data_IF_824437426819
#
_entry.id   IF_824437426819
#
_cell.length_a   1.000
_cell.length_b   1.000
_cell.length_c   1.000
_cell.angle_alpha   90.00
_cell.angle_beta   90.00
_cell.angle_gamma   90.00
#
_symmetry.space_group_name_H-M   'P 1'
#
loop_
_entity.id
_entity.type
_entity.pdbx_description
1 polymer ?
#
# COMPACT_ATOMS: atom_id res chain seq x y z
N UNK A 1 -23.14 -6.39 18.73
CA UNK A 1 -23.03 -7.15 17.77
C UNK A 1 -23.64 -6.73 16.54
N UNK A 2 -22.88 -6.77 15.46
CA UNK A 2 -23.09 -6.83 13.83
C UNK A 2 -22.99 -8.02 13.02
N UNK A 3 -23.70 -8.38 12.37
CA UNK A 3 -23.90 -9.37 11.17
C UNK A 3 -24.60 -9.18 9.88
N UNK A 4 -24.01 -9.30 8.87
CA UNK A 4 -24.60 -9.39 7.70
C UNK A 4 -24.30 -9.86 6.68
N UNK A 5 -24.64 -9.83 5.49
CA UNK A 5 -24.55 -10.60 4.27
C UNK A 5 -24.76 -10.04 2.98
N UNK A 6 -23.78 -9.70 2.15
CA UNK A 6 -23.99 -8.64 1.17
C UNK A 6 -24.05 -10.20 -0.24
N UNK A 7 -24.91 -10.07 -1.03
CA UNK A 7 -25.85 -10.71 -2.27
C UNK A 7 -25.11 -9.96 -3.11
N UNK A 8 -23.79 -10.47 -4.12
CA UNK A 8 -23.70 -9.69 -5.54
C UNK A 8 -24.10 -11.02 -6.94
N UNK A 9 -24.40 -10.49 -7.59
CA UNK A 9 -24.51 -11.37 -8.81
C UNK A 9 -23.66 -10.33 -10.38
N UNK A 10 -22.75 -11.26 -10.60
CA UNK A 10 -22.02 -10.53 -11.50
C UNK A 10 -22.37 -11.58 -12.80
N UNK A 11 -23.09 -10.70 -13.80
CA UNK A 11 -23.47 -10.86 -15.18
C UNK A 11 -22.40 -11.88 -16.12
N UNK A 12 -21.18 -11.72 -16.22
CA UNK A 12 -20.50 -12.54 -17.25
C UNK A 12 -19.89 -13.34 -16.58
N UNK A 13 -20.06 -13.57 -14.98
CA UNK A 13 -19.68 -15.23 -14.69
C UNK A 13 -21.46 -15.89 -14.59
N UNK A 14 -22.06 -15.15 -14.89
CA UNK A 14 -23.95 -15.76 -14.43
C UNK A 14 -23.97 -16.39 -12.98
N UNK A 15 -23.19 -15.86 -11.75
CA UNK A 15 -23.11 -16.35 -10.58
C UNK A 15 -23.44 -15.40 -9.40
N UNK A 16 -23.88 -15.91 -8.25
CA UNK A 16 -23.86 -15.27 -6.95
C UNK A 16 -22.86 -15.29 -6.21
N UNK A 17 -22.39 -14.06 -5.41
CA UNK A 17 -21.48 -14.53 -4.41
C UNK A 17 -21.97 -13.88 -3.11
N UNK A 18 -21.47 -14.84 -2.59
CA UNK A 18 -22.12 -14.93 -0.39
C UNK A 18 -20.87 -14.19 -0.21
N UNK A 19 -21.27 -12.98 0.36
CA UNK A 19 -19.91 -12.12 1.49
C UNK A 19 -20.62 -11.66 2.74
N UNK A 20 -20.66 -13.05 3.65
CA UNK A 20 -20.57 -12.65 5.32
C UNK A 20 -20.07 -11.31 5.71
N UNK A 21 -20.11 -11.39 6.96
CA UNK A 21 -19.11 -10.03 7.56
C UNK A 21 -19.95 -10.02 8.89
N UNK A 22 -19.10 -10.12 9.75
CA UNK A 22 -19.29 -10.27 11.56
C UNK A 22 -18.76 -9.48 11.92
N UNK A 23 -19.29 -8.47 13.48
CA UNK A 23 -18.18 -7.07 13.83
C UNK A 23 -18.95 -7.91 15.39
N UNK A 24 -18.30 -7.37 16.54
CA UNK A 24 -18.33 -7.37 17.86
C UNK A 24 -17.49 -6.13 18.11
N UNK A 25 -18.23 -5.16 19.17
CA UNK A 25 -17.65 -4.30 19.64
C UNK A 25 -18.23 -3.86 21.07
N UNK A 26 -17.40 -3.87 21.77
CA UNK A 26 -17.23 -3.91 23.23
C UNK A 26 -16.44 -2.81 24.01
N UNK A 27 -17.44 -1.98 24.70
CA UNK A 27 -17.10 -0.90 25.16
C UNK A 27 -17.38 -0.97 26.54
N UNK A 28 -15.95 -0.71 27.62
CA UNK A 28 -15.81 -0.34 28.86
C UNK A 28 -15.95 0.65 29.28
N UNK A 29 -15.99 1.10 30.86
CA UNK A 29 -16.17 2.01 31.83
C UNK A 29 -15.02 2.84 31.47
N UNK A 30 -14.03 2.47 31.21
CA UNK A 30 -12.46 3.09 31.49
C UNK A 30 -11.89 3.68 30.26
N UNK A 31 -13.34 4.05 29.48
CA UNK A 31 -12.64 4.51 27.44
C UNK A 31 -12.21 3.71 27.12
N UNK A 32 -12.26 2.34 27.45
CA UNK A 32 -11.07 1.15 26.25
C UNK A 32 -12.61 0.38 25.68
N UNK A 33 -12.18 0.68 23.84
CA UNK A 33 -13.17 0.09 23.05
C UNK A 33 -12.23 -1.50 22.53
N UNK A 34 -12.89 -2.62 22.84
CA UNK A 34 -12.11 -3.59 21.95
C UNK A 34 -13.65 -3.69 20.48
N UNK A 35 -12.84 -4.12 19.40
CA UNK A 35 -13.56 -4.78 18.24
C UNK A 35 -12.93 -5.93 17.56
N UNK A 36 -13.93 -6.59 17.24
CA UNK A 36 -13.24 -7.31 16.52
C UNK A 36 -14.60 -7.81 15.43
N UNK A 37 -13.61 -8.10 14.25
CA UNK A 37 -14.37 -8.37 12.91
C UNK A 37 -13.89 -9.59 11.80
N UNK A 38 -14.41 -9.87 10.40
CA UNK A 38 -14.31 -10.73 9.96
C UNK A 38 -15.10 -10.79 9.05
N UNK A 39 -14.97 -11.15 7.32
CA UNK A 39 -15.84 -10.88 6.30
C UNK A 39 -15.04 -11.44 5.24
N UNK A 40 -15.87 -11.51 3.88
CA UNK A 40 -15.61 -12.23 2.84
C UNK A 40 -15.84 -11.49 2.26
N UNK A 41 -14.79 -10.71 0.82
CA UNK A 41 -14.65 -9.70 -0.12
C UNK A 41 -14.53 -10.48 -1.50
N UNK A 42 -15.34 -9.84 -2.40
CA UNK A 42 -14.81 -10.64 -3.87
C UNK A 42 -14.47 -9.41 -5.05
N UNK A 43 -13.37 -8.96 -5.67
CA UNK A 43 -13.30 -8.40 -6.60
C UNK A 43 -13.15 -8.92 -7.90
N UNK A 44 -13.77 -8.23 -8.82
CA UNK A 44 -14.36 -8.40 -9.88
C UNK A 44 -13.65 -7.83 -11.21
N UNK A 45 -13.32 -6.52 -11.01
CA UNK A 45 -12.15 -5.91 -11.74
C UNK A 45 -10.97 -5.73 -11.11
N UNK A 46 -9.80 -6.13 -12.28
CA UNK A 46 -8.73 -6.49 -12.29
C UNK A 46 -7.26 -4.97 -12.79
N UNK A 47 -7.00 -4.09 -12.17
CA UNK A 47 -6.01 -3.48 -12.62
C UNK A 47 -4.70 -4.45 -12.77
N UNK A 48 -4.01 -4.72 -13.78
CA UNK A 48 -2.68 -5.47 -14.31
C UNK A 48 -1.75 -4.59 -14.24
N UNK A 49 -0.88 -5.04 -13.50
CA UNK A 49 0.14 -4.10 -13.17
C UNK A 49 1.72 -5.06 -14.04
N UNK A 50 1.91 -4.34 -15.25
CA UNK A 50 3.05 -5.40 -15.31
C UNK A 50 4.38 -4.56 -15.23
N UNK A 51 4.92 -4.68 -14.42
CA UNK A 51 6.55 -4.21 -13.41
C UNK A 51 7.52 -4.24 -14.87
N UNK A 52 6.76 -4.99 -16.32
CA UNK A 52 7.90 -5.14 -17.13
C UNK A 52 7.42 -4.80 -18.61
N UNK A 53 6.28 -3.90 -18.36
CA UNK A 53 5.65 -3.30 -19.50
C UNK A 53 6.30 -2.60 -20.39
N UNK A 54 6.93 -2.74 -20.97
CA UNK A 54 7.65 -2.06 -21.77
C UNK A 54 6.81 -1.15 -23.23
N UNK A 55 5.46 -1.38 -23.08
CA UNK A 55 4.43 -0.78 -23.92
C UNK A 55 3.14 -0.11 -23.74
N UNK A 56 3.22 0.18 -22.52
CA UNK A 56 2.65 1.34 -21.64
C UNK A 56 0.77 0.61 -21.52
N UNK A 57 1.04 -0.77 -20.88
CA UNK A 57 -0.20 -1.83 -20.25
C UNK A 57 -0.33 -1.40 -19.11
N UNK A 58 0.47 -0.60 -18.40
CA UNK A 58 0.75 -0.59 -16.57
C UNK A 58 -1.14 0.52 -16.81
N UNK A 59 -1.37 -0.38 -15.67
CA UNK A 59 -3.05 0.32 -15.61
C UNK A 59 -4.03 -0.04 -16.35
N UNK A 60 -3.89 -1.26 -17.84
CA UNK A 60 -4.80 -1.94 -17.99
C UNK A 60 -5.80 -2.55 -17.33
N UNK A 61 -7.23 -2.19 -17.34
CA UNK A 61 -8.32 -2.80 -16.47
C UNK A 61 -8.62 -4.24 -17.26
N UNK A 62 -9.25 -5.26 -16.56
CA UNK A 62 -9.69 -6.44 -17.08
C UNK A 62 -10.97 -6.87 -15.77
N UNK A 63 -11.93 -7.29 -16.47
CA UNK A 63 -13.03 -7.92 -15.67
C UNK A 63 -12.92 -9.18 -15.00
N UNK A 64 -13.54 -10.11 -14.60
CA UNK A 64 -13.57 -11.31 -14.02
C UNK A 64 -14.62 -11.98 -15.18
N UNK A 65 -13.99 -13.21 -15.79
CA UNK A 65 -14.63 -14.05 -16.73
C UNK A 65 -14.62 -15.03 -16.66
N UNK A 66 -14.84 -16.21 -17.30
CA UNK A 66 -14.74 -17.83 -17.38
C UNK A 66 -13.27 -18.33 -17.20
N UNK A 67 -12.12 -17.14 -17.92
CA UNK A 67 -10.84 -17.31 -17.86
C UNK A 67 -9.89 -16.27 -16.94
N UNK A 68 -10.54 -15.48 -16.41
CA UNK A 68 -10.01 -14.75 -15.92
C UNK A 68 -11.29 -14.77 -14.06
N UNK A 69 -10.23 -15.31 -13.04
CA UNK A 69 -11.16 -15.70 -11.70
C UNK A 69 -11.48 -14.34 -10.86
N UNK A 70 -12.23 -14.56 -10.14
CA UNK A 70 -12.77 -13.28 -9.42
C UNK A 70 -11.83 -13.12 -8.18
N UNK A 71 -10.87 -12.28 -8.02
CA UNK A 71 -10.28 -12.31 -6.54
C UNK A 71 -11.06 -12.47 -5.48
N UNK A 72 -10.92 -13.16 -4.19
CA UNK A 72 -11.57 -13.35 -3.13
C UNK A 72 -10.71 -12.96 -1.74
N UNK A 73 -10.96 -12.58 -0.61
CA UNK A 73 -10.43 -12.30 0.15
C UNK A 73 -11.46 -12.39 1.53
N UNK A 74 -10.67 -13.27 2.81
CA UNK A 74 -11.29 -13.18 3.91
C UNK A 74 -10.59 -12.56 4.88
N UNK A 75 -10.77 -11.49 5.87
CA UNK A 75 -10.05 -10.64 6.44
C UNK A 75 -10.55 -10.91 7.86
N UNK A 76 -9.38 -10.44 9.08
CA UNK A 76 -9.62 -11.13 10.49
C UNK A 76 -8.69 -9.37 11.26
N UNK A 77 -9.75 -9.33 11.89
CA UNK A 77 -9.50 -7.79 12.41
C UNK A 77 -9.99 -8.07 13.97
N UNK A 78 -8.38 -7.16 14.92
CA UNK A 78 -8.77 -6.85 16.05
C UNK A 78 -8.49 -5.59 16.11
N UNK A 79 -9.19 -4.82 17.08
CA UNK A 79 -9.07 -3.71 17.42
C UNK A 79 -8.79 -2.76 18.75
N UNK A 80 -8.15 -2.49 19.55
CA UNK A 80 -8.57 -1.53 20.99
C UNK A 80 -8.23 -0.17 20.82
N UNK A 81 -9.11 0.10 21.12
CA UNK A 81 -9.00 1.69 21.19
C UNK A 81 -9.01 2.12 22.88
N UNK A 82 -7.89 3.27 23.02
CA UNK A 82 -8.89 3.40 24.43
C UNK A 82 -8.46 5.11 24.98
N UNK A 83 -9.06 5.72 25.01
CA UNK A 83 -9.30 7.21 25.20
C UNK A 83 -8.47 7.62 26.89
N UNK A 84 -7.66 8.24 27.17
CA UNK A 84 -6.99 8.67 28.24
C UNK A 84 -6.52 10.01 28.52
N UNK A 85 -7.39 10.66 28.85
CA UNK A 85 -7.09 12.20 29.30
C UNK A 85 -7.33 12.96 27.71
N UNK A 86 -5.83 13.27 27.24
CA UNK A 86 -5.93 14.20 26.37
C UNK A 86 -4.78 13.15 24.92
N UNK A 87 -5.01 11.82 25.68
CA UNK A 87 -4.67 10.81 24.69
C UNK A 87 -5.72 10.16 23.80
N UNK A 88 -5.44 9.71 22.84
CA UNK A 88 -6.26 8.47 21.88
C UNK A 88 -4.99 7.14 21.87
N UNK A 89 -4.95 6.45 22.06
CA UNK A 89 -4.35 4.98 21.77
C UNK A 89 -5.43 4.31 20.94
N UNK A 90 -4.81 3.54 19.62
CA UNK A 90 -5.08 2.82 19.14
C UNK A 90 -4.25 1.32 18.52
N UNK A 91 -4.67 0.49 19.02
CA UNK A 91 -3.29 -0.76 18.31
C UNK A 91 -4.84 -1.60 17.59
N UNK A 92 -4.29 -2.12 16.39
CA UNK A 92 -4.87 -2.66 15.44
C UNK A 92 -4.09 -4.15 14.91
N UNK A 93 -4.44 -5.16 14.66
CA UNK A 93 -4.36 -6.21 14.22
C UNK A 93 -4.98 -6.94 13.20
N UNK A 94 -4.11 -7.36 11.61
CA UNK A 94 -5.22 -7.78 10.80
C UNK A 94 -4.69 -8.94 10.25
N UNK A 95 -5.45 -9.98 9.94
CA UNK A 95 -4.94 -10.77 9.23
C UNK A 95 -5.77 -10.49 7.45
N UNK A 96 -5.15 -10.96 6.31
CA UNK A 96 -6.21 -11.17 5.11
C UNK A 96 -5.43 -12.51 4.07
N UNK A 97 -6.46 -13.26 4.03
CA UNK A 97 -6.07 -14.43 3.53
C UNK A 97 -6.63 -13.96 2.10
N UNK A 98 -5.84 -14.14 0.69
CA UNK A 98 -6.36 -13.87 -0.70
C UNK A 98 -6.38 -15.18 -1.50
N UNK A 99 -7.34 -15.10 -2.25
CA UNK A 99 -7.53 -16.44 -3.37
C UNK A 99 -7.17 -15.46 -4.98
N UNK A 100 -7.07 -16.57 -5.60
CA UNK A 100 -7.13 -16.09 -6.96
C UNK A 100 -6.51 -15.00 -7.24
N UNK A 101 -5.26 -14.68 -6.85
CA UNK A 101 -4.31 -13.30 -7.31
C UNK A 101 -4.20 -13.79 -8.96
N UNK A 102 -4.11 -12.66 -9.89
CA UNK A 102 -3.90 -12.82 -10.76
C UNK A 102 -2.50 -12.10 -11.46
N UNK A 103 -1.23 -12.15 -11.95
CA UNK A 103 -0.32 -11.92 -13.00
C UNK A 103 -0.28 -12.44 -13.63
N UNK A 104 0.57 -11.65 -14.74
CA UNK A 104 1.11 -11.75 -15.93
C UNK A 104 2.21 -12.52 -16.32
N UNK A 105 2.61 -13.71 -17.04
CA UNK A 105 3.64 -14.76 -17.38
C UNK A 105 4.21 -13.90 -18.65
N UNK A 106 5.40 -13.32 -18.29
CA UNK A 106 6.38 -12.48 -19.16
C UNK A 106 6.08 -10.95 -19.57
N UNK A 107 6.80 -10.79 -20.86
CA UNK A 107 6.93 -9.04 -21.45
C UNK A 107 5.66 -9.31 -22.68
N UNK A 108 4.62 -10.62 -23.07
CA UNK A 108 4.03 -10.36 -24.21
C UNK A 108 2.61 -9.25 -24.02
N UNK A 109 2.63 -8.76 -24.95
CA UNK A 109 1.46 -8.19 -25.30
C UNK A 109 0.08 -8.90 -24.87
N UNK A 110 -0.82 -8.42 -23.97
CA UNK A 110 -1.91 -8.75 -23.08
C UNK A 110 -2.61 -9.05 -24.59
N UNK A 111 -2.50 -9.17 -26.02
CA UNK A 111 -3.87 -8.98 -27.03
C UNK A 111 -3.30 -10.62 -27.67
N UNK A 112 -1.92 -11.25 -26.94
CA UNK A 112 -2.06 -12.75 -27.33
C UNK A 112 -3.37 -13.32 -27.33
N UNK A 113 -4.61 -13.78 -28.10
CA UNK A 113 -5.09 -14.57 -27.70
C UNK A 113 -5.12 -15.90 -27.15
N UNK A 114 -3.87 -15.87 -26.25
CA UNK A 114 -3.22 -17.61 -25.11
C UNK A 114 -3.63 -17.45 -24.00
N UNK A 115 -5.02 -17.48 -23.31
CA UNK A 115 -5.36 -17.91 -22.04
C UNK A 115 -4.46 -18.15 -21.31
N UNK A 116 -3.24 -18.69 -21.73
CA UNK A 116 -1.75 -19.31 -20.74
C UNK A 116 -1.33 -17.86 -20.63
N UNK A 117 -1.32 -16.96 -20.94
CA UNK A 117 -0.62 -15.44 -20.19
C UNK A 117 -1.15 -15.50 -19.15
N UNK A 118 -2.21 -15.87 -17.93
CA UNK A 118 -2.34 -15.60 -16.91
C UNK A 118 -2.32 -16.70 -15.95
N UNK A 119 -1.36 -16.20 -14.72
CA UNK A 119 -1.48 -16.81 -13.99
C UNK A 119 -2.44 -16.78 -12.34
N UNK A 120 -2.49 -17.72 -12.14
CA UNK A 120 -3.16 -17.81 -10.63
C UNK A 120 -2.67 -17.87 -9.52
N UNK A 121 -2.47 -17.56 -8.32
CA UNK A 121 -2.11 -17.91 -7.07
C UNK A 121 -3.01 -16.55 -5.65
N UNK A 122 -2.30 -17.45 -4.92
CA UNK A 122 -2.67 -17.29 -3.33
C UNK A 122 -1.74 -15.79 -2.77
N UNK A 123 -2.46 -15.67 -1.49
CA UNK A 123 -1.37 -14.20 -0.83
C UNK A 123 -2.02 -14.48 0.50
N UNK A 124 -1.25 -13.94 1.71
CA UNK A 124 -1.71 -13.47 2.67
C UNK A 124 -0.74 -11.92 3.27
N UNK A 125 -1.76 -11.21 4.23
CA UNK A 125 -1.18 -10.24 4.20
C UNK A 125 -1.35 -9.95 6.16
N UNK A 126 -0.63 -9.72 6.76
CA UNK A 126 -0.55 -9.81 7.63
C UNK A 126 0.24 -8.06 8.54
N UNK A 127 -0.79 -7.58 9.48
CA UNK A 127 -0.06 -6.33 10.11
C UNK A 127 -0.57 -5.63 11.73
N UNK A 128 0.23 -4.54 12.04
CA UNK A 128 -0.23 -4.44 13.40
C UNK A 128 0.15 -3.00 13.00
N UNK A 129 -1.46 -2.15 13.44
CA UNK A 129 -0.53 -1.09 13.42
C UNK A 129 -1.04 -0.29 14.87
N UNK A 130 -0.23 0.25 15.18
CA UNK A 130 -0.04 1.75 16.21
C UNK A 130 -0.34 2.75 16.07
N UNK A 131 -1.08 3.69 16.99
CA UNK A 131 -1.54 5.21 16.42
C UNK A 131 -1.58 5.90 18.23
N UNK A 132 -0.66 6.56 18.07
CA UNK A 132 -1.03 7.25 19.73
C UNK A 132 -1.41 8.93 19.11
N UNK A 133 -2.16 9.29 19.31
CA UNK A 133 -2.85 10.88 19.17
C UNK A 133 -3.02 11.89 20.25
N UNK A 134 -1.88 12.71 20.69
CA UNK A 134 -2.64 13.92 21.51
C UNK A 134 -3.15 15.12 20.73
N UNK A 135 -4.46 15.06 21.34
CA UNK A 135 -6.08 15.90 21.08
C UNK A 135 -6.13 17.47 21.65
N UNK A 136 -5.12 17.46 23.01
CA UNK A 136 -5.17 18.62 23.60
C UNK A 136 -3.89 19.20 24.20
N UNK A 137 -3.63 20.65 24.36
CA UNK A 137 -2.44 21.46 24.88
C UNK A 137 -1.93 22.06 24.12
N UNK A 138 -0.71 22.68 24.62
CA UNK A 138 0.18 23.47 23.50
C UNK A 138 0.82 22.38 22.34
N UNK A 139 1.28 21.81 22.75
CA UNK A 139 1.68 20.67 21.24
C UNK A 139 0.52 19.54 21.35
N UNK A 140 -0.19 19.59 20.08
CA UNK A 140 -0.72 18.53 19.74
C UNK A 140 -0.08 17.47 17.94
N UNK A 141 -0.69 16.49 18.17
CA UNK A 141 -0.12 15.70 17.28
C UNK A 141 -0.65 14.29 17.23
N UNK A 142 0.32 13.22 16.74
CA UNK A 142 0.47 11.93 16.49
C UNK A 142 1.30 11.20 15.96
N UNK A 143 1.42 9.88 16.08
CA UNK A 143 2.72 9.39 15.68
C UNK A 143 1.63 7.79 15.50
N UNK A 144 1.96 7.21 14.45
CA UNK A 144 1.76 5.90 13.67
C UNK A 144 2.59 5.26 13.80
N UNK A 145 2.83 4.22 13.85
CA UNK A 145 3.31 2.52 13.26
C UNK A 145 2.56 1.77 12.65
N UNK A 146 3.20 1.09 11.45
CA UNK A 146 2.63 -0.16 10.85
C UNK A 146 3.72 -0.43 10.66
N UNK A 147 3.63 -2.18 11.01
CA UNK A 147 4.49 -3.14 10.64
C UNK A 147 3.19 -4.15 9.98
N UNK A 148 3.98 -4.40 8.51
CA UNK A 148 3.04 -5.22 7.55
C UNK A 148 4.11 -6.26 7.24
N UNK A 149 3.29 -7.48 6.53
CA UNK A 149 3.86 -8.26 5.74
C UNK A 149 3.40 -9.01 4.47
N UNK A 150 3.02 -8.99 3.48
CA UNK A 150 2.52 -8.99 2.64
C UNK A 150 3.36 -10.13 1.67
N UNK A 151 2.63 -11.54 1.02
CA UNK A 151 3.43 -12.43 0.65
C UNK A 151 2.50 -13.25 -0.12
N UNK A 152 2.91 -13.48 -1.70
CA UNK A 152 2.48 -13.91 -2.52
C UNK A 152 2.71 -15.07 -2.93
N UNK A 153 1.93 -16.14 -3.61
CA UNK A 153 2.51 -17.53 -3.70
C UNK A 153 2.18 -17.69 -5.35
N UNK A 154 2.77 -18.30 -6.68
CA UNK A 154 1.89 -18.24 -7.29
C UNK A 154 2.87 -19.99 -8.15
N UNK A 155 2.31 -20.61 -8.40
CA UNK A 155 2.87 -21.98 -8.77
C UNK A 155 3.57 -22.27 -9.64
N UNK A 156 3.46 -21.06 -11.46
CA UNK A 156 4.10 -20.97 -12.17
C UNK A 156 4.92 -19.89 -12.10
N UNK A 157 5.24 -19.00 -11.08
CA UNK A 157 6.09 -17.82 -10.77
C UNK A 157 7.22 -18.13 -9.49
N UNK A 158 7.98 -17.99 -10.21
CA UNK A 158 9.14 -18.17 -8.80
C UNK A 158 9.38 -19.93 -8.19
N UNK A 159 9.97 -20.79 -8.91
CA UNK A 159 9.44 -21.69 -9.07
C UNK A 159 8.06 -22.16 -7.47
N UNK A 160 7.10 -21.83 -7.33
CA UNK A 160 6.34 -22.11 -6.38
C UNK A 160 6.49 -21.62 -5.02
N UNK A 161 8.02 -20.86 -5.17
CA UNK A 161 8.11 -20.13 -3.61
C UNK A 161 7.55 -18.95 -3.60
N UNK A 162 7.18 -18.87 -2.35
CA UNK A 162 6.82 -17.53 -1.70
C UNK A 162 7.59 -16.42 -1.98
N UNK A 163 7.00 -14.92 -2.31
CA UNK A 163 7.33 -13.63 -2.97
C UNK A 163 6.63 -12.45 -1.81
N UNK A 164 7.12 -11.34 -2.20
CA UNK A 164 6.61 -10.25 -1.08
C UNK A 164 5.64 -9.82 -2.65
N UNK A 165 4.93 -9.17 -1.71
CA UNK A 165 3.33 -8.86 -2.94
C UNK A 165 4.19 -7.60 -3.16
N UNK A 166 3.57 -6.61 -4.14
CA UNK A 166 4.55 -5.84 -5.44
C UNK A 166 4.12 -3.99 -4.09
N UNK A 167 3.55 -4.17 -3.28
CA UNK A 167 2.76 -2.98 -2.24
C UNK A 167 3.75 -3.37 -1.02
N UNK A 168 4.21 -4.10 -0.81
CA UNK A 168 4.57 -4.48 0.80
C UNK A 168 5.84 -3.31 1.02
N UNK A 169 5.35 -2.83 2.39
CA UNK A 169 6.12 -1.90 3.28
C UNK A 169 6.62 -2.68 4.38
N UNK A 170 7.36 -3.47 4.95
CA UNK A 170 7.62 -3.82 6.00
C UNK A 170 7.22 -2.72 7.46
N UNK A 171 7.94 -1.54 7.31
CA UNK A 171 7.54 -0.76 8.46
C UNK A 171 7.23 0.20 7.80
N UNK A 172 6.39 1.03 8.31
CA UNK A 172 6.05 2.31 8.31
C UNK A 172 5.78 3.48 9.14
N UNK A 173 6.64 4.82 9.60
CA UNK A 173 6.09 5.49 10.77
C UNK A 173 5.64 6.90 10.17
N UNK A 174 4.80 7.00 10.40
CA UNK A 174 4.42 8.69 10.18
C UNK A 174 4.03 9.59 11.50
N UNK A 175 4.60 10.86 11.90
CA UNK A 175 4.30 11.64 12.94
C UNK A 175 3.58 13.07 11.96
N UNK A 176 2.86 13.99 12.89
CA UNK A 176 2.46 15.20 12.71
C UNK A 176 2.66 15.72 14.12
N UNK A 177 3.35 16.52 14.49
CA UNK A 177 3.59 17.58 15.59
C UNK A 177 2.80 18.98 15.36
N UNK A 178 2.08 19.53 16.25
CA UNK A 178 1.71 21.22 16.04
C UNK A 178 1.65 21.93 17.06
N UNK A 179 1.67 22.94 16.95
CA UNK A 179 1.82 23.86 18.57
C UNK A 179 1.67 25.23 17.84
N UNK A 180 1.00 26.16 18.61
CA UNK A 180 0.29 27.54 18.52
C UNK A 180 0.96 28.21 19.32
N UNK A 181 1.67 29.03 18.68
CA UNK A 181 2.89 29.99 19.88
C UNK A 181 2.35 31.52 20.00
N UNK A 182 1.44 32.56 20.55
CA UNK A 182 0.85 33.30 20.23
C UNK A 182 -0.02 33.36 18.63
N UNK A 183 0.22 34.05 17.98
CA UNK A 183 -0.51 33.91 16.17
C UNK A 183 0.22 33.10 15.85
N UNK A 184 1.10 32.66 16.46
CA UNK A 184 2.05 31.39 15.07
C UNK A 184 1.77 30.30 14.90
N UNK A 185 1.10 29.72 14.23
CA UNK A 185 0.79 28.10 13.96
C UNK A 185 2.42 27.45 13.20
N UNK A 186 2.92 26.27 13.96
CA UNK A 186 3.52 25.49 13.42
C UNK A 186 3.81 24.11 13.44
N UNK A 187 4.10 23.83 12.31
CA UNK A 187 3.44 21.93 12.34
C UNK A 187 4.89 21.16 11.76
N UNK A 188 5.28 20.13 11.88
CA UNK A 188 6.38 19.24 11.40
C UNK A 188 5.36 18.01 11.36
N UNK A 189 5.80 17.56 9.85
CA UNK A 189 5.38 15.92 9.58
C UNK A 189 6.65 14.80 9.23
N UNK A 190 7.44 14.69 9.77
CA UNK A 190 7.88 13.30 9.53
C UNK A 190 7.40 11.64 9.31
N UNK A 191 7.88 10.88 7.93
CA UNK A 191 7.22 10.12 7.27
C UNK A 191 8.74 9.36 7.42
N UNK A 192 8.72 7.92 7.53
CA UNK A 192 9.34 6.73 7.17
C UNK A 192 8.56 5.71 6.45
N UNK A 193 9.12 5.25 5.67
CA UNK A 193 8.73 4.19 4.98
C UNK A 193 9.83 2.64 4.38
N UNK A 194 9.95 1.52 4.84
CA UNK A 194 10.72 0.81 4.21
C UNK A 194 10.82 1.38 2.18
N UNK A 195 11.88 0.26 1.71
CA UNK A 195 11.87 0.73 0.54
C UNK A 195 10.44 -0.42 -0.21
N UNK A 196 10.45 0.03 -1.01
CA UNK A 196 8.89 -0.91 -1.97
C UNK A 196 10.11 -1.97 -2.73
N UNK A 197 9.36 -3.30 -2.95
CA UNK A 197 10.03 -4.21 -3.62
C UNK A 197 10.03 -3.80 -5.05
N UNK A 198 10.98 -4.73 -5.57
CA UNK A 198 11.47 -4.42 -6.97
C UNK A 198 12.31 -5.54 -7.80
N UNK A 199 11.46 -6.01 -9.01
CA UNK A 199 12.77 -7.39 -9.34
C UNK A 199 13.82 -6.84 -10.57
N UNK A 200 15.21 -7.52 -9.96
CA UNK A 200 16.34 -7.57 -10.29
C UNK A 200 16.32 -7.61 -11.99
N UNK A 201 16.81 -6.61 -13.28
CA UNK A 201 17.84 -7.28 -14.05
C UNK A 201 19.14 -7.53 -13.82
N UNK A 202 19.45 -8.49 -14.17
CA UNK A 202 21.02 -9.26 -14.70
C UNK A 202 21.42 -8.70 -15.96
N UNK A 203 22.35 -7.79 -16.40
CA UNK A 203 22.83 -7.93 -17.92
C UNK A 203 23.66 -8.45 -17.62
N UNK A 204 24.00 -9.48 -18.66
CA UNK A 204 25.58 -10.21 -19.08
C UNK A 204 26.04 -9.92 -20.00
N UNK A 205 26.99 -9.29 -20.36
CA UNK A 205 27.53 -9.15 -21.58
C UNK A 205 28.40 -9.96 -22.21
N UNK A 206 27.61 -11.09 -22.82
CA UNK A 206 28.73 -12.12 -23.91
C UNK A 206 29.20 -11.58 -24.82
N UNK A 207 30.35 -12.25 -25.58
CA UNK A 207 31.45 -11.86 -26.54
C UNK A 207 30.86 -10.70 -27.47
N UNK A 208 29.48 -11.02 -27.61
CA UNK A 208 28.57 -9.78 -29.08
C UNK A 208 27.35 -9.42 -28.71
N UNK A 209 26.60 -10.24 -27.71
CA UNK A 209 25.42 -9.57 -27.10
C UNK A 209 25.00 -9.22 -25.76
N UNK A 210 24.20 -8.83 -25.38
CA UNK A 210 24.01 -8.44 -23.95
C UNK A 210 22.53 -8.68 -23.89
N UNK A 211 23.20 -9.46 -22.71
CA UNK A 211 21.28 -10.84 -22.03
C UNK A 211 20.82 -10.15 -21.21
N UNK A 212 19.71 -9.48 -20.98
CA UNK A 212 19.02 -9.40 -19.71
C UNK A 212 18.76 -10.54 -19.27
N UNK A 213 18.95 -11.05 -18.18
CA UNK A 213 18.21 -11.76 -17.29
C UNK A 213 16.96 -11.29 -16.08
N UNK A 214 15.68 -11.68 -16.23
CA UNK A 214 15.54 -11.27 -15.70
C UNK A 214 15.20 -12.31 -14.25
N UNK A 215 15.28 -11.57 -12.76
CA UNK A 215 15.61 -12.21 -11.81
C UNK A 215 14.12 -12.73 -11.37
N UNK A 216 14.15 -13.42 -10.01
CA UNK A 216 12.67 -13.83 -9.50
C UNK A 216 11.77 -12.55 -8.93
N UNK A 217 10.53 -12.55 -9.31
CA UNK A 217 9.28 -11.95 -9.04
C UNK A 217 9.65 -11.23 -7.56
N UNK A 218 10.02 -9.37 -7.46
CA UNK A 218 10.50 -8.82 -6.35
C UNK A 218 11.62 -9.43 -4.99
N UNK A 219 12.35 -9.86 -5.37
CA UNK A 219 13.70 -10.42 -5.29
C UNK A 219 14.22 -9.60 -4.47
N UNK A 220 14.24 -8.09 -5.17
CA UNK A 220 15.36 -6.84 -4.48
C UNK A 220 14.22 -5.93 -3.87
N UNK A 221 14.70 -5.04 -2.73
CA UNK A 221 14.40 -3.93 -1.78
C UNK A 221 14.84 -2.78 -2.29
N UNK A 222 14.14 -1.14 -2.82
CA UNK A 222 14.88 -0.33 -2.61
C UNK A 222 15.47 0.29 -1.31
N UNK A 223 15.72 1.42 -1.47
CA UNK A 223 16.26 1.60 -0.13
C UNK A 223 15.21 2.62 0.59
N UNK A 224 15.54 2.30 2.15
CA UNK A 224 13.94 3.32 3.01
C UNK A 224 14.04 4.61 2.44
N UNK A 225 12.56 5.19 2.20
CA UNK A 225 12.37 6.50 2.13
C UNK A 225 12.13 7.20 3.53
N UNK A 226 12.02 8.35 3.79
CA UNK A 226 12.12 9.54 5.09
C UNK A 226 11.75 10.51 4.26
N UNK A 227 11.42 11.74 5.23
CA UNK A 227 11.64 13.36 5.02
C UNK A 227 10.60 13.57 5.65
N UNK A 228 11.07 15.04 6.24
CA UNK A 228 10.53 16.05 7.12
C UNK A 228 10.14 17.34 6.69
N UNK A 229 8.57 17.34 6.59
CA UNK A 229 8.45 19.05 6.29
C UNK A 229 7.86 19.59 7.25
N UNK A 230 8.22 20.93 7.24
CA UNK A 230 8.09 21.95 8.05
C UNK A 230 7.34 23.10 7.66
N UNK A 231 6.31 23.42 8.41
CA UNK A 231 5.20 24.49 8.08
C UNK A 231 5.21 25.88 9.61
N UNK A 232 4.98 26.68 9.43
CA UNK A 232 4.91 28.39 9.70
C UNK A 232 3.86 29.15 9.11
N UNK A 233 3.17 29.14 9.84
CA UNK A 233 2.30 30.06 9.65
C UNK A 233 1.67 31.18 10.89
N UNK A 234 1.17 32.39 10.26
CA UNK A 234 0.63 33.18 10.97
C UNK A 234 -0.51 33.84 11.29
N UNK A 235 -1.50 34.08 11.98
CA UNK A 235 -2.83 34.41 12.10
C UNK A 235 -2.47 35.75 12.36
N UNK A 236 -3.43 36.62 11.89
CA UNK A 236 -3.39 38.16 11.40
C UNK A 236 -5.01 38.64 11.58
N UNK A 237 -5.16 39.68 12.04
CA UNK A 237 -6.84 40.57 11.95
C UNK A 237 -6.08 41.81 11.01
N UNK A 238 -7.09 42.17 9.64
CA UNK A 238 -6.33 43.33 9.17
C UNK A 238 -7.69 43.87 8.22
N UNK A 239 -7.85 45.19 8.64
CA UNK A 239 -9.15 45.73 7.88
C UNK A 239 -10.48 44.82 8.27
N UNK A 240 -10.53 44.48 9.63
CA UNK A 240 -11.70 43.54 10.09
C UNK A 240 -11.58 41.99 9.29
N UNK A 241 -11.08 41.70 8.47
CA UNK A 241 -10.67 40.40 7.64
C UNK A 241 -9.41 39.61 8.44
N UNK A 242 -9.73 38.13 8.57
CA UNK A 242 -8.87 37.36 9.28
C UNK A 242 -7.90 36.86 8.15
N UNK A 243 -6.73 36.92 8.26
CA UNK A 243 -5.82 36.60 6.91
C UNK A 243 -4.96 35.72 7.39
N UNK A 244 -4.80 34.77 7.06
CA UNK A 244 -3.94 33.36 7.42
C UNK A 244 -2.67 33.16 6.38
N UNK A 245 -1.29 33.16 6.75
CA UNK A 245 -0.05 33.62 5.79
C UNK A 245 0.62 32.53 5.98
N UNK A 246 1.18 31.99 5.45
CA UNK A 246 2.37 30.68 5.67
C UNK A 246 3.39 30.43 5.05
N UNK A 247 4.65 30.01 5.14
CA UNK A 247 5.43 28.83 4.67
C UNK A 247 5.62 27.22 4.62
N UNK A 248 5.77 26.54 3.28
CA UNK A 248 5.76 25.64 3.71
C UNK A 248 7.42 25.06 3.19
N UNK A 249 8.38 24.12 3.92
CA UNK A 249 9.14 23.51 3.18
C UNK A 249 9.04 21.91 3.02
N UNK A 250 9.12 21.74 2.18
CA UNK A 250 9.02 20.15 1.68
C UNK A 250 10.68 19.53 1.95
N UNK A 251 10.55 18.03 2.51
CA UNK A 251 11.94 17.47 2.79
C UNK A 251 12.90 18.63 3.02
N UNK A 252 12.86 18.57 4.24
CA UNK A 252 13.99 19.79 5.16
C UNK A 252 15.12 18.88 4.67
N UNK A 253 16.12 17.97 4.93
CA UNK A 253 17.22 17.90 4.27
C UNK A 253 17.60 17.30 3.42
N UNK A 254 16.68 17.41 2.33
CA UNK A 254 16.53 17.43 1.08
C UNK A 254 17.10 15.72 0.49
N UNK A 255 16.83 14.42 1.21
CA UNK A 255 17.05 13.38 0.94
C UNK A 255 16.63 12.95 -0.23
N UNK A 256 17.35 12.50 -1.08
CA UNK A 256 16.75 11.93 -2.68
C UNK A 256 16.07 10.49 -2.26
N UNK A 257 14.79 10.37 -2.24
CA UNK A 257 13.77 9.03 -2.10
C UNK A 257 13.29 8.57 -3.28
N UNK A 258 14.12 7.48 -3.56
CA UNK A 258 13.56 6.61 -4.80
C UNK A 258 12.24 5.98 -4.89
N UNK A 259 11.54 6.09 -5.15
CA UNK A 259 10.21 5.98 -5.21
C UNK A 259 9.89 4.09 -6.09
N UNK A 260 10.03 4.05 -7.03
CA UNK A 260 10.34 3.10 -7.85
C UNK A 260 11.21 2.70 -9.16
N UNK A 261 11.48 1.56 -9.02
CA UNK A 261 12.26 1.83 -10.85
C UNK A 261 11.55 1.27 -11.92
N UNK A 262 12.02 2.30 -12.76
CA UNK A 262 11.43 2.16 -14.62
C UNK A 262 11.99 1.65 -15.17
N UNK A 263 11.77 0.41 -16.26
CA UNK A 263 12.44 0.04 -17.18
C UNK A 263 12.71 0.43 -17.86
N UNK A 264 13.31 0.80 -19.01
CA UNK A 264 13.96 0.96 -20.42
C UNK A 264 13.40 -0.05 -21.28
N UNK A 265 12.17 0.29 -22.33
CA UNK A 265 12.05 -0.66 -22.92
C UNK A 265 12.40 -0.90 -24.34
N UNK A 266 12.91 0.49 -24.62
CA UNK A 266 13.66 1.14 -25.86
C UNK A 266 15.06 1.15 -26.15
N UNK A 267 15.87 0.43 -24.93
CA UNK A 267 16.83 0.06 -25.28
C UNK A 267 17.26 -1.37 -26.03
N UNK A 268 18.39 -1.69 -26.32
CA UNK A 268 18.27 -2.77 -26.78
C UNK A 268 18.56 -3.92 -25.62
N UNK A 269 18.72 -3.48 -24.22
CA UNK A 269 19.68 -3.77 -23.34
C UNK A 269 18.34 -3.31 -22.25
N UNK A 270 17.37 -4.46 -21.13
CA UNK A 270 16.96 -3.68 -20.32
C UNK A 270 17.38 -2.55 -19.27
N UNK A 271 17.21 -1.73 -19.06
CA UNK A 271 17.94 -0.20 -18.33
C UNK A 271 17.00 -0.15 -17.13
N UNK A 272 16.96 0.26 -15.98
CA UNK A 272 16.62 0.49 -14.58
C UNK A 272 16.97 1.74 -14.57
N UNK A 273 15.55 2.51 -14.23
CA UNK A 273 16.24 4.27 -13.80
C UNK A 273 15.55 4.48 -12.45
N UNK A 274 16.01 5.03 -11.66
CA UNK A 274 15.16 5.29 -10.08
C UNK A 274 14.81 6.62 -10.47
N UNK A 275 13.52 6.20 -10.35
CA UNK A 275 12.54 7.55 -9.91
C UNK A 275 12.04 7.85 -8.59
N UNK A 276 12.76 9.22 -8.34
CA UNK A 276 12.32 10.06 -7.15
C UNK A 276 11.57 10.80 -6.57
N UNK A 277 10.98 10.44 -5.85
CA UNK A 277 10.04 11.38 -5.15
C UNK A 277 10.55 12.63 -4.98
N UNK A 278 9.99 14.25 -5.13
CA UNK A 278 10.03 15.39 -4.77
C UNK A 278 10.82 15.69 -3.66
#
# INVERSE_FOLDING_TARGET
IQSGIRISYFSELSEYFLAPRFSIIKKFDNEITLEGSLGRHYQFIHQLNSNYSTRGTDGMWLHSSEDIPNISSMNYHLGLNWNYNRYSITAELYHRSLENLIEFQGAATPLSNNNESILTGFGHSNGAEFLIRKKEGNVTGWLSYLLNKTVFEFPDLNDGENFPGDHDKTHEIKSVLMTTIGNWDLTANWVYSSGRVYTHINNIDNSNQTISIISDRNDERLNPIHHLDMSISIRRILFKARIHTGISIYNVYNKNNVSHKRYNPYTPVLTITDVSMF
#
